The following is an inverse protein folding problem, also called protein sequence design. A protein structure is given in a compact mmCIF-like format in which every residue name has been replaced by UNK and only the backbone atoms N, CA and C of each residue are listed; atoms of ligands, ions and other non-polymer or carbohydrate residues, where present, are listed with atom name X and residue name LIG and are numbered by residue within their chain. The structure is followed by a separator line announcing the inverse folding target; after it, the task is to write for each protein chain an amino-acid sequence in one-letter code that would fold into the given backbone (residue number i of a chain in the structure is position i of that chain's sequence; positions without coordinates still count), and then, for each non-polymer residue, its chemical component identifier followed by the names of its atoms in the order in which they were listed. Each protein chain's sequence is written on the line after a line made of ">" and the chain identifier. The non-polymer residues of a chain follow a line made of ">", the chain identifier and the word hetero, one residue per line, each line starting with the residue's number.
data_IF_618883291468
#
_entry.id   IF_618883291468
#
_cell.length_a   1.000
_cell.length_b   1.000
_cell.length_c   1.000
_cell.angle_alpha   90.00
_cell.angle_beta   90.00
_cell.angle_gamma   90.00
#
_symmetry.space_group_name_H-M   'P 1'
#
loop_
_entity.id
_entity.type
_entity.pdbx_description
1 polymer ?
#
# COMPACT_ATOMS: atom_id res chain seq x y z
N UNK A 1 -11.61 -29.57 44.02
CA UNK A 1 -9.87 -30.01 44.07
C UNK A 1 -9.71 -31.07 43.23
N UNK A 2 -8.83 -30.82 42.16
CA UNK A 2 -8.71 -31.95 41.00
C UNK A 2 -7.56 -32.77 41.78
N UNK A 3 -7.68 -34.14 41.89
CA UNK A 3 -6.45 -34.81 41.70
C UNK A 3 -5.69 -35.11 40.57
N UNK A 4 -4.96 -34.22 40.30
CA UNK A 4 -4.04 -34.62 39.00
C UNK A 4 -2.96 -35.78 39.59
N UNK A 5 -3.30 -36.88 39.06
CA UNK A 5 -2.17 -37.64 39.21
C UNK A 5 -1.73 -37.84 37.81
N UNK A 6 -0.62 -37.15 37.91
CA UNK A 6 0.80 -37.07 36.72
C UNK A 6 0.87 -38.64 36.01
N UNK A 7 0.70 -38.85 35.23
CA UNK A 7 0.76 -40.61 34.83
C UNK A 7 2.48 -40.49 34.51
N UNK A 8 3.42 -40.73 35.51
CA UNK A 8 4.75 -41.25 34.96
C UNK A 8 4.77 -41.87 33.92
N UNK A 9 5.00 -40.96 32.87
CA UNK A 9 4.91 -42.13 31.57
C UNK A 9 6.54 -42.79 31.48
N UNK A 10 7.19 -42.58 31.90
CA UNK A 10 8.76 -43.13 32.59
C UNK A 10 8.27 -44.61 32.93
N UNK A 11 7.66 -45.12 33.83
CA UNK A 11 7.18 -46.13 34.72
C UNK A 11 6.22 -47.15 34.27
N UNK A 12 6.13 -48.57 34.42
CA UNK A 12 5.23 -49.42 34.37
C UNK A 12 4.14 -49.47 35.04
N UNK A 13 2.93 -49.09 34.81
CA UNK A 13 1.82 -49.09 35.73
C UNK A 13 1.32 -50.22 36.94
N UNK A 14 1.86 -51.21 36.17
CA UNK A 14 1.71 -52.41 36.94
C UNK A 14 2.96 -52.62 38.04
N UNK A 15 4.31 -52.18 38.13
CA UNK A 15 5.45 -52.08 38.55
C UNK A 15 4.98 -51.27 39.63
N UNK A 16 4.70 -49.91 39.16
CA UNK A 16 4.64 -48.63 40.39
C UNK A 16 3.62 -49.38 41.36
N UNK A 17 2.34 -49.40 40.84
CA UNK A 17 1.36 -49.94 42.02
C UNK A 17 2.20 -51.22 43.06
N UNK A 18 2.90 -52.33 42.46
CA UNK A 18 3.65 -53.47 43.44
C UNK A 18 4.83 -52.88 44.07
N UNK A 19 4.64 -51.69 43.88
CA UNK A 19 6.24 -51.05 45.07
C UNK A 19 7.48 -51.10 44.39
N UNK A 20 7.58 -51.48 43.36
CA UNK A 20 9.07 -51.98 42.71
C UNK A 20 8.83 -51.64 41.23
N UNK A 21 9.06 -50.05 41.37
CA UNK A 21 9.01 -49.03 39.38
C UNK A 21 10.03 -49.54 38.57
N UNK A 22 9.78 -50.28 37.43
CA UNK A 22 10.82 -50.88 36.71
C UNK A 22 10.21 -49.89 35.61
N UNK A 23 11.11 -49.42 34.51
CA UNK A 23 11.28 -48.19 33.75
C UNK A 23 9.94 -49.43 32.72
N UNK A 24 9.04 -48.26 31.77
CA UNK A 24 7.94 -48.68 31.13
C UNK A 24 9.20 -48.64 29.75
N UNK A 25 8.42 -49.49 28.92
CA UNK A 25 8.89 -49.57 27.20
C UNK A 25 7.99 -49.46 26.60
N UNK A 26 7.05 -49.83 26.67
CA UNK A 26 5.32 -49.98 26.20
C UNK A 26 4.50 -49.22 26.49
N UNK A 27 3.54 -48.71 25.81
CA UNK A 27 2.19 -48.29 25.84
C UNK A 27 1.00 -49.05 25.20
N UNK A 28 0.35 -49.72 26.37
CA UNK A 28 -1.28 -50.52 25.33
C UNK A 28 -1.94 -49.64 25.50
N UNK A 29 -2.66 -49.91 24.32
CA UNK A 29 -4.11 -49.06 23.62
C UNK A 29 -4.83 -48.82 24.57
N UNK A 30 -5.06 -50.05 24.56
CA UNK A 30 -6.50 -50.76 24.72
C UNK A 30 -6.77 -50.89 26.56
N UNK A 31 -5.64 -51.29 27.13
CA UNK A 31 -5.41 -51.18 28.44
C UNK A 31 -5.14 -49.92 29.24
N UNK A 32 -4.61 -48.93 28.57
CA UNK A 32 -4.13 -47.38 28.66
C UNK A 32 -3.29 -47.35 29.87
N UNK A 33 -2.03 -48.52 30.24
CA UNK A 33 -0.94 -48.93 30.67
C UNK A 33 -0.16 -48.59 30.40
N UNK A 34 0.82 -48.05 31.00
CA UNK A 34 2.35 -48.52 30.54
C UNK A 34 3.39 -49.56 31.19
N UNK A 35 3.66 -50.45 30.33
CA UNK A 35 4.39 -52.01 30.19
C UNK A 35 5.86 -51.72 30.36
N UNK A 36 6.96 -52.05 31.44
CA UNK A 36 8.17 -52.88 30.97
C UNK A 36 8.27 -53.72 30.30
N UNK A 37 9.47 -54.08 29.73
CA UNK A 37 9.99 -55.44 29.28
C UNK A 37 9.36 -56.86 30.14
N UNK A 38 8.82 -56.98 30.91
CA UNK A 38 8.47 -58.40 31.72
C UNK A 38 7.40 -58.09 31.72
N UNK A 39 6.35 -57.17 31.89
CA UNK A 39 5.05 -56.96 31.89
C UNK A 39 4.47 -57.08 30.62
N UNK A 40 5.06 -56.33 29.80
CA UNK A 40 4.61 -56.68 28.00
C UNK A 40 4.90 -58.39 27.49
N UNK A 41 6.01 -58.57 27.93
CA UNK A 41 6.19 -60.16 27.51
C UNK A 41 4.95 -61.23 28.20
N UNK A 42 4.90 -60.79 29.83
CA UNK A 42 3.67 -61.57 30.31
C UNK A 42 2.15 -61.24 29.50
N UNK A 43 1.79 -59.90 29.26
CA UNK A 43 0.65 -59.24 28.32
C UNK A 43 0.24 -59.58 27.49
N UNK A 44 1.45 -59.99 26.18
CA UNK A 44 1.68 -60.54 24.98
C UNK A 44 0.95 -62.05 24.95
N UNK A 45 1.47 -63.05 26.13
CA UNK A 45 1.27 -64.23 26.62
C UNK A 45 0.25 -64.48 26.97
N UNK A 46 -0.16 -63.56 27.53
CA UNK A 46 -1.97 -64.09 28.79
C UNK A 46 -2.88 -64.11 27.11
N UNK A 47 -3.71 -64.88 27.29
CA UNK A 47 -4.95 -65.32 26.27
C UNK A 47 -6.15 -64.32 26.28
N UNK A 48 -5.83 -63.58 27.73
CA UNK A 48 -6.81 -62.31 27.25
C UNK A 48 -6.32 -61.00 26.80
N UNK A 49 -5.27 -60.73 26.77
CA UNK A 49 -3.91 -59.49 25.85
C UNK A 49 -3.49 -59.81 25.02
N UNK A 50 -3.25 -60.84 24.42
CA UNK A 50 -2.60 -61.31 23.73
C UNK A 50 -2.46 -60.81 21.88
N UNK A 51 -3.96 -60.33 21.97
CA UNK A 51 -4.68 -59.35 20.83
C UNK A 51 -4.50 -57.56 21.09
N UNK A 52 -4.15 -57.07 22.52
CA UNK A 52 -4.02 -55.98 22.40
C UNK A 52 -3.02 -55.45 22.19
N UNK A 53 -2.93 -54.06 21.08
CA UNK A 53 -2.13 -53.22 20.60
C UNK A 53 -1.29 -52.17 21.31
N UNK A 54 0.02 -52.13 20.95
CA UNK A 54 0.99 -52.12 22.18
C UNK A 54 2.23 -50.78 21.40
N UNK A 55 2.16 -49.58 21.57
CA UNK A 55 3.29 -49.08 20.93
C UNK A 55 4.63 -48.40 22.15
N UNK A 56 5.84 -48.33 21.13
CA UNK A 56 6.55 -47.74 22.13
C UNK A 56 6.18 -46.40 23.03
N UNK A 57 6.80 -46.08 23.96
CA UNK A 57 6.61 -44.77 24.53
C UNK A 57 7.16 -44.02 23.85
N UNK A 58 8.23 -43.79 22.76
CA UNK A 58 9.04 -42.86 21.86
C UNK A 58 7.92 -42.07 21.19
N UNK A 59 6.92 -43.43 20.58
CA UNK A 59 5.87 -42.96 19.71
C UNK A 59 4.33 -42.98 20.71
N UNK A 60 4.27 -42.78 21.53
CA UNK A 60 3.67 -42.60 22.38
C UNK A 60 3.76 -41.10 22.63
N UNK A 61 4.96 -40.59 22.89
CA UNK A 61 5.21 -39.07 23.43
C UNK A 61 5.46 -38.09 22.06
N UNK A 62 5.70 -38.75 21.24
CA UNK A 62 5.51 -38.06 20.00
C UNK A 62 4.28 -37.68 19.41
N UNK A 63 3.07 -38.35 20.07
CA UNK A 63 1.56 -37.83 20.05
C UNK A 63 1.18 -36.19 20.57
N UNK A 64 0.40 -36.22 19.50
CA UNK A 64 0.41 -34.39 20.29
C UNK A 64 -0.20 -34.36 21.64
N UNK A 65 0.36 -33.55 22.34
CA UNK A 65 -0.44 -33.45 23.97
C UNK A 65 -1.67 -33.16 24.31
N UNK A 66 -2.56 -32.90 23.44
CA UNK A 66 -4.02 -33.05 23.19
C UNK A 66 -4.82 -34.05 23.03
N UNK A 67 -3.87 -35.22 22.65
CA UNK A 67 -4.74 -36.51 22.34
C UNK A 67 -3.92 -37.22 23.37
N UNK A 68 -2.48 -37.44 23.88
CA UNK A 68 -2.32 -38.18 24.78
C UNK A 68 -3.18 -37.81 25.94
N UNK A 69 -3.78 -36.89 26.19
CA UNK A 69 -5.08 -36.38 27.79
C UNK A 69 -6.65 -37.22 27.07
N UNK A 70 -6.48 -37.58 25.87
CA UNK A 70 -8.18 -38.36 25.42
C UNK A 70 -8.06 -39.19 26.56
N UNK A 71 -9.13 -39.63 27.19
CA UNK A 71 -9.49 -40.85 28.01
C UNK A 71 -10.61 -41.64 27.44
N UNK A 72 -10.60 -43.07 27.03
CA UNK A 72 -11.27 -43.67 26.46
C UNK A 72 -12.62 -44.04 27.57
N UNK A 73 -12.70 -43.75 28.75
CA UNK A 73 -14.19 -43.15 29.87
C UNK A 73 -14.70 -42.14 30.04
N UNK A 74 -15.78 -42.27 29.74
CA UNK A 74 -16.23 -41.24 30.47
C UNK A 74 -16.30 -40.61 31.64
N UNK A 75 -15.92 -38.77 31.42
CA UNK A 75 -15.86 -38.46 33.10
C UNK A 75 -17.10 -38.34 33.64
N UNK A 76 -17.84 -38.06 33.50
CA UNK A 76 -19.29 -38.33 34.47
C UNK A 76 -19.36 -39.91 35.33
N UNK A 77 -19.45 -40.60 34.39
CA UNK A 77 -19.78 -42.30 34.69
C UNK A 77 -18.43 -43.19 34.81
N UNK A 78 -17.41 -42.46 34.64
CA UNK A 78 -16.09 -43.47 34.49
C UNK A 78 -16.52 -45.07 33.84
N UNK A 79 -17.08 -45.00 33.00
CA UNK A 79 -17.10 -46.17 32.22
C UNK A 79 -16.78 -45.89 30.64
N UNK A 80 -16.37 -47.14 29.94
CA UNK A 80 -15.80 -46.85 28.21
C UNK A 80 -17.58 -45.94 27.74
N UNK A 81 -16.54 -45.48 26.82
CA UNK A 81 -17.49 -44.90 25.88
C UNK A 81 -18.17 -46.09 24.52
N UNK A 82 -19.34 -46.02 24.34
CA UNK A 82 -20.03 -47.38 23.14
C UNK A 82 -20.46 -46.94 22.34
N UNK A 83 -20.92 -45.45 22.47
CA UNK A 83 -22.11 -44.50 21.68
C UNK A 83 -21.52 -43.53 21.36
N UNK A 84 -21.62 -42.92 20.21
CA UNK A 84 -21.51 -41.87 19.62
C UNK A 84 -23.11 -40.75 19.33
N UNK A 85 -22.81 -40.10 20.07
CA UNK A 85 -24.20 -38.79 19.87
C UNK A 85 -23.90 -37.97 18.78
N UNK A 86 -25.16 -38.17 17.47
CA UNK A 86 -24.45 -37.00 16.50
C UNK A 86 -25.21 -35.69 16.55
N UNK A 87 -26.09 -35.67 17.59
CA UNK A 87 -26.29 -34.18 17.64
C UNK A 87 -25.42 -33.38 18.55
N UNK A 88 -24.61 -33.70 19.43
CA UNK A 88 -23.37 -33.29 20.29
C UNK A 88 -22.19 -33.98 19.90
N UNK A 89 -21.67 -34.37 18.71
CA UNK A 89 -20.75 -35.14 17.92
C UNK A 89 -19.26 -35.23 19.07
N UNK A 90 -20.30 -35.93 20.02
CA UNK A 90 -19.42 -36.32 20.99
C UNK A 90 -19.58 -38.29 21.49
N UNK A 91 -18.62 -38.96 21.98
CA UNK A 91 -18.35 -40.50 22.34
C UNK A 91 -19.31 -40.15 23.87
N UNK A 92 -20.03 -41.18 24.05
CA UNK A 92 -20.62 -41.18 25.43
C UNK A 92 -21.25 -43.04 25.66
N UNK A 93 -20.78 -42.92 26.87
CA UNK A 93 -21.01 -44.76 27.53
C UNK A 93 -22.43 -44.73 28.11
N UNK A 94 -22.69 -45.88 27.82
CA UNK A 94 -24.35 -45.94 28.17
C UNK A 94 -25.68 -45.13 29.36
N UNK A 95 -24.68 -44.95 29.77
CA UNK A 95 -25.48 -44.05 31.00
C UNK A 95 -25.78 -42.73 30.73
N UNK A 96 -25.12 -42.22 29.58
CA UNK A 96 -25.20 -41.04 29.10
C UNK A 96 -26.74 -40.74 28.29
N UNK A 97 -26.91 -42.10 27.77
CA UNK A 97 -28.14 -41.72 27.12
C UNK A 97 -29.88 -41.40 28.37
N UNK A 98 -29.43 -41.83 29.13
CA UNK A 98 -30.55 -41.95 30.53
C UNK A 98 -30.18 -40.29 31.53
N UNK A 99 -29.30 -39.93 31.32
CA UNK A 99 -29.28 -38.71 32.17
C UNK A 99 -28.66 -37.16 30.81
N UNK A 100 -27.73 -36.93 30.01
CA UNK A 100 -27.23 -35.90 29.35
C UNK A 100 -27.85 -36.18 27.86
N UNK A 101 -27.87 -37.35 27.47
CA UNK A 101 -28.66 -37.52 26.04
C UNK A 101 -29.92 -37.99 25.80
N UNK A 102 -30.82 -37.66 26.77
CA UNK A 102 -32.40 -38.62 26.97
C UNK A 102 -33.00 -38.15 25.89
N UNK A 103 -32.77 -36.86 25.08
CA UNK A 103 -33.41 -35.69 24.36
C UNK A 103 -32.89 -36.50 23.08
N UNK A 104 -31.50 -37.19 22.39
CA UNK A 104 -30.99 -37.33 21.58
C UNK A 104 -31.32 -38.75 20.89
N UNK A 105 -32.05 -38.34 19.42
CA UNK A 105 -32.60 -39.47 19.08
C UNK A 105 -31.74 -40.41 17.99
N UNK A 106 -30.47 -39.68 17.48
CA UNK A 106 -29.51 -40.43 16.70
C UNK A 106 -28.50 -40.36 17.79
N UNK A 107 -28.25 -41.78 18.18
CA UNK A 107 -27.09 -42.35 18.51
C UNK A 107 -26.59 -43.65 17.67
N UNK A 108 -25.30 -43.78 17.81
CA UNK A 108 -24.84 -44.67 16.80
C UNK A 108 -23.78 -45.67 17.63
N UNK A 109 -23.27 -46.61 17.39
CA UNK A 109 -22.49 -47.77 17.77
C UNK A 109 -21.04 -46.37 17.66
N UNK A 110 -20.60 -46.73 18.77
CA UNK A 110 -18.87 -45.91 18.50
C UNK A 110 -17.93 -47.05 17.27
N UNK A 111 -18.12 -47.50 17.33
CA UNK A 111 -17.22 -49.16 16.95
C UNK A 111 -17.77 -48.34 15.12
N UNK A 112 -18.70 -48.42 15.13
CA UNK A 112 -19.13 -48.05 13.84
C UNK A 112 -18.95 -47.08 13.39
N UNK A 113 -18.50 -45.91 14.28
CA UNK A 113 -17.74 -44.70 13.50
C UNK A 113 -16.50 -45.07 13.63
N UNK A 114 -16.16 -45.64 14.43
CA UNK A 114 -14.14 -46.03 14.85
C UNK A 114 -13.94 -46.92 13.60
N UNK A 115 -14.63 -47.37 13.00
CA UNK A 115 -13.81 -48.57 11.85
C UNK A 115 -13.37 -47.88 10.75
N UNK A 116 -13.19 -46.93 10.04
CA UNK A 116 -12.44 -46.17 9.62
C UNK A 116 -12.13 -45.02 9.39
N UNK A 117 -12.02 -44.72 10.24
CA UNK A 117 -11.79 -42.64 10.82
C UNK A 117 -10.63 -42.68 9.96
N UNK A 118 -9.29 -43.08 10.33
CA UNK A 118 -7.85 -43.39 9.82
C UNK A 118 -8.27 -42.97 8.00
N UNK A 119 -9.12 -43.48 7.28
CA UNK A 119 -8.99 -43.06 5.84
C UNK A 119 -10.37 -42.98 5.81
N UNK A 120 -10.84 -42.28 6.69
CA UNK A 120 -12.49 -41.38 5.74
C UNK A 120 -11.82 -39.92 5.23
N UNK A 121 -12.77 -40.07 4.44
CA UNK A 121 -12.79 -38.88 3.59
C UNK A 121 -12.85 -37.09 4.42
N UNK A 122 -13.12 -37.41 5.37
CA UNK A 122 -13.01 -35.90 6.79
C UNK A 122 -11.54 -35.97 7.21
N UNK A 123 -10.83 -37.12 7.47
CA UNK A 123 -9.36 -36.62 7.64
C UNK A 123 -8.59 -36.63 6.27
N UNK A 124 -8.82 -37.10 4.97
CA UNK A 124 -8.13 -36.75 3.97
C UNK A 124 -8.81 -35.02 3.51
N UNK A 125 -9.95 -34.94 3.45
CA UNK A 125 -10.18 -33.16 3.31
C UNK A 125 -8.95 -32.57 4.36
N UNK A 126 -8.99 -32.90 5.92
CA UNK A 126 -8.57 -31.79 6.57
C UNK A 126 -7.04 -32.03 6.26
N UNK A 127 -6.65 -33.02 5.79
CA UNK A 127 -5.32 -32.86 5.31
C UNK A 127 -5.29 -31.90 4.07
N UNK A 128 -6.09 -31.85 3.13
CA UNK A 128 -5.68 -31.30 2.29
C UNK A 128 -6.34 -29.71 2.84
N UNK A 129 -7.05 -29.18 3.16
CA UNK A 129 -7.54 -28.03 4.00
C UNK A 129 -5.80 -27.48 4.72
N UNK A 130 -5.70 -27.95 5.26
CA UNK A 130 -4.45 -27.45 6.43
C UNK A 130 -3.18 -27.60 5.08
N UNK A 131 -3.04 -28.40 4.06
CA UNK A 131 -2.25 -27.62 2.78
C UNK A 131 -3.04 -26.81 2.04
N UNK A 132 -3.96 -26.87 1.85
CA UNK A 132 -3.96 -25.23 1.09
C UNK A 132 -4.43 -23.99 1.81
N UNK A 133 -3.98 -24.36 3.48
CA UNK A 133 -3.73 -23.20 3.98
C UNK A 133 -2.76 -22.77 4.33
N UNK A 134 -1.72 -23.70 4.52
CA UNK A 134 0.01 -23.50 4.13
C UNK A 134 0.09 -22.80 3.47
N UNK A 135 -0.32 -23.01 2.37
CA UNK A 135 -0.11 -22.73 0.28
C UNK A 135 -0.02 -21.23 0.78
N UNK A 136 -1.34 -20.71 1.16
CA UNK A 136 -1.94 -19.64 0.75
C UNK A 136 -1.22 -18.43 1.86
N UNK A 137 -0.31 -19.31 3.05
CA UNK A 137 -0.45 -18.55 4.22
C UNK A 137 1.67 -18.26 3.40
N UNK A 138 2.03 -19.06 3.03
CA UNK A 138 2.97 -18.58 2.29
C UNK A 138 2.95 -17.72 0.49
N UNK A 139 1.87 -18.11 0.21
CA UNK A 139 1.82 -16.97 -1.11
C UNK A 139 1.83 -15.19 -0.29
N UNK A 140 0.97 -15.30 0.69
CA UNK A 140 0.92 -14.14 1.49
C UNK A 140 2.25 -13.51 1.90
N UNK A 141 2.61 -14.30 2.48
CA UNK A 141 4.10 -14.13 2.87
C UNK A 141 4.55 -13.77 1.69
N UNK A 142 4.91 -14.43 0.88
CA UNK A 142 6.17 -13.32 -0.52
C UNK A 142 5.55 -12.46 -0.85
N UNK A 143 3.50 -12.48 -1.07
CA UNK A 143 3.47 -11.25 -2.14
C UNK A 143 3.50 -10.13 -0.84
N UNK A 144 3.52 -10.02 0.81
CA UNK A 144 4.16 -8.68 1.36
C UNK A 144 5.30 -8.64 1.36
N UNK A 145 6.60 -9.56 1.04
CA UNK A 145 7.64 -9.37 1.29
C UNK A 145 8.07 -8.33 0.00
N UNK A 146 7.19 -8.92 -1.35
CA UNK A 146 7.96 -8.31 -1.99
C UNK A 146 7.11 -7.03 -2.23
N UNK A 147 5.83 -6.44 -1.73
CA UNK A 147 5.20 -5.09 -1.65
C UNK A 147 6.08 -4.50 -0.62
N UNK A 148 6.80 -5.15 0.48
CA UNK A 148 7.91 -4.33 1.08
C UNK A 148 8.98 -3.35 0.37
N UNK A 149 8.87 -4.50 -0.50
CA UNK A 149 10.67 -4.35 -1.21
C UNK A 149 10.14 -3.18 -2.50
N UNK A 150 8.65 -3.84 -3.16
CA UNK A 150 8.56 -2.21 -4.03
C UNK A 150 8.23 -0.75 -3.24
N UNK A 151 8.25 -0.91 -2.11
CA UNK A 151 7.65 0.58 -1.58
C UNK A 151 8.87 1.25 -1.26
N UNK A 152 9.42 0.08 -0.73
CA UNK A 152 11.23 0.97 -0.07
C UNK A 152 12.01 1.49 -1.36
N UNK A 153 11.47 0.28 -2.60
CA UNK A 153 12.18 1.62 -4.02
C UNK A 153 11.69 2.47 -4.50
N UNK A 154 10.12 2.57 -4.53
CA UNK A 154 8.79 3.64 -4.52
C UNK A 154 9.66 5.11 -3.58
N UNK A 155 9.87 5.35 -2.41
CA UNK A 155 10.29 5.99 -1.63
C UNK A 155 11.74 5.97 -1.46
N UNK A 156 12.81 6.04 -2.29
CA UNK A 156 14.16 5.80 -2.84
C UNK A 156 13.73 7.00 -4.25
N UNK A 157 12.99 5.90 -4.89
CA UNK A 157 12.72 7.30 -5.60
C UNK A 157 12.00 8.06 -6.06
N UNK A 158 11.51 8.64 -5.11
CA UNK A 158 10.43 9.73 -4.29
C UNK A 158 11.89 10.64 -3.91
N UNK A 159 12.23 10.21 -3.34
CA UNK A 159 13.68 10.83 -2.44
C UNK A 159 14.55 11.56 -3.56
N UNK A 160 14.94 10.91 -4.53
CA UNK A 160 15.45 10.54 -5.64
C UNK A 160 14.90 12.08 -6.48
N UNK A 161 13.93 12.12 -7.00
CA UNK A 161 12.70 12.77 -7.70
C UNK A 161 12.88 14.40 -7.19
N UNK A 162 12.62 14.44 -5.61
CA UNK A 162 12.64 15.69 -4.36
C UNK A 162 13.70 16.24 -4.67
N UNK A 163 15.33 15.44 -4.64
CA UNK A 163 15.95 16.11 -4.79
C UNK A 163 17.06 16.55 -6.10
N UNK A 164 15.88 15.89 -7.03
CA UNK A 164 16.52 16.24 -7.96
C UNK A 164 15.93 17.63 -8.84
N UNK A 165 14.60 17.67 -8.30
CA UNK A 165 14.16 19.20 -8.50
C UNK A 165 14.48 20.39 -7.92
N UNK A 166 14.76 20.26 -6.61
CA UNK A 166 15.83 21.13 -5.57
C UNK A 166 16.97 21.84 -6.68
N UNK A 167 17.66 20.05 -6.89
CA UNK A 167 18.81 20.48 -7.59
C UNK A 167 18.96 21.69 -8.99
N UNK A 168 17.83 21.24 -10.07
CA UNK A 168 17.99 21.82 -10.86
C UNK A 168 16.98 23.47 -11.00
N UNK A 169 16.49 23.73 -9.64
CA UNK A 169 15.80 24.99 -9.22
C UNK A 169 17.38 25.67 -9.08
N UNK A 170 17.85 24.89 -8.18
CA UNK A 170 19.45 25.57 -8.07
C UNK A 170 20.36 26.11 -9.14
N UNK A 171 20.32 24.91 -9.98
CA UNK A 171 21.43 25.27 -10.71
C UNK A 171 21.13 26.59 -11.87
N UNK A 172 19.11 26.56 -12.19
CA UNK A 172 19.17 27.76 -13.00
C UNK A 172 19.20 28.94 -12.16
N UNK A 173 18.92 28.72 -10.85
CA UNK A 173 18.80 30.42 -10.43
C UNK A 173 20.70 30.73 -10.21
N UNK A 174 21.75 30.11 -10.14
CA UNK A 174 23.14 30.18 -10.43
C UNK A 174 22.88 30.62 -11.68
N UNK A 175 22.30 29.63 -12.70
CA UNK A 175 22.90 30.47 -14.03
C UNK A 175 22.25 32.26 -14.75
N UNK A 176 21.03 32.33 -14.05
CA UNK A 176 20.57 33.84 -14.07
C UNK A 176 21.43 34.37 -12.93
N UNK A 177 21.50 34.31 -12.11
CA UNK A 177 22.49 35.10 -11.16
C UNK A 177 24.18 35.75 -12.22
N UNK A 178 24.50 34.52 -12.94
CA UNK A 178 25.77 34.13 -13.34
C UNK A 178 25.71 35.48 -14.73
N UNK A 179 24.07 35.05 -15.23
CA UNK A 179 23.97 36.14 -16.53
C UNK A 179 24.03 37.75 -16.00
N UNK A 180 23.26 37.60 -15.28
CA UNK A 180 23.17 39.01 -14.51
C UNK A 180 24.55 39.93 -14.26
N UNK A 181 25.48 39.26 -13.01
CA UNK A 181 26.77 39.44 -12.95
C UNK A 181 27.61 39.67 -14.36
N UNK A 182 27.55 38.83 -15.18
CA UNK A 182 28.04 39.03 -16.58
C UNK A 182 27.70 40.58 -16.78
N UNK A 183 26.70 40.48 -17.50
CA UNK A 183 26.20 41.70 -17.96
C UNK A 183 26.66 43.34 -16.99
N UNK A 184 26.71 43.00 -15.69
CA UNK A 184 26.98 43.59 -14.89
C UNK A 184 28.78 44.64 -14.73
N UNK A 185 29.63 43.25 -15.39
CA UNK A 185 30.49 43.57 -15.63
C UNK A 185 30.64 43.97 -16.98
N UNK A 186 30.41 43.47 -17.74
CA UNK A 186 30.43 44.19 -19.32
C UNK A 186 30.16 45.19 -19.46
N UNK A 187 29.13 45.97 -18.94
CA UNK A 187 28.89 47.39 -18.79
C UNK A 187 29.95 47.65 -17.78
N UNK A 188 30.32 47.66 -16.73
CA UNK A 188 31.15 48.25 -15.96
C UNK A 188 32.71 48.58 -16.64
N UNK A 189 32.89 47.04 -17.54
CA UNK A 189 34.58 47.06 -18.37
C UNK A 189 34.28 47.97 -19.47
N UNK A 190 32.99 48.19 -19.90
CA UNK A 190 32.51 49.19 -20.78
C UNK A 190 32.53 50.94 -20.77
N UNK A 191 31.81 50.65 -19.53
CA UNK A 191 32.29 52.44 -18.68
C UNK A 191 33.21 52.99 -18.84
N UNK A 192 34.16 51.87 -18.08
CA UNK A 192 35.74 52.80 -17.22
C UNK A 192 36.18 52.44 -18.73
N UNK A 193 36.03 51.49 -19.84
CA UNK A 193 36.62 52.11 -20.99
C UNK A 193 36.33 53.08 -21.88
N UNK A 194 35.45 53.28 -21.71
CA UNK A 194 35.07 54.77 -22.45
C UNK A 194 35.80 56.18 -21.36
N UNK A 195 35.53 56.14 -20.22
CA UNK A 195 35.90 57.18 -19.14
C UNK A 195 37.71 57.15 -19.22
N UNK A 196 38.36 56.00 -19.46
CA UNK A 196 39.55 56.28 -19.61
C UNK A 196 40.23 56.89 -20.70
N UNK A 197 39.86 56.75 -21.94
CA UNK A 197 40.04 57.06 -23.27
C UNK A 197 39.61 58.88 -22.83
N UNK A 198 38.48 58.87 -22.10
CA UNK A 198 38.31 60.36 -22.35
C UNK A 198 39.62 61.30 -21.00
N UNK A 199 40.08 60.07 -20.02
CA UNK A 199 41.01 60.68 -19.35
C UNK A 199 42.07 60.90 -19.77
N UNK A 200 42.53 59.72 -20.85
CA UNK A 200 43.96 60.35 -21.44
C UNK A 200 44.07 60.94 -22.73
N UNK A 201 43.40 61.19 -22.72
CA UNK A 201 42.78 62.64 -24.01
C UNK A 201 42.92 63.78 -23.31
N UNK A 202 42.37 63.79 -22.20
CA UNK A 202 42.61 65.59 -21.19
C UNK A 202 44.13 65.44 -20.73
N UNK A 203 44.42 64.59 -20.01
CA UNK A 203 46.33 64.38 -19.81
C UNK A 203 46.77 64.79 -21.00
N UNK A 204 46.44 64.23 -22.09
CA UNK A 204 47.61 64.71 -23.48
C UNK A 204 47.20 66.49 -23.50
N UNK A 205 45.91 66.87 -23.65
CA UNK A 205 45.81 68.31 -23.98
C UNK A 205 46.59 68.70 -22.60
N UNK A 206 46.15 68.86 -21.92
CA UNK A 206 46.68 69.49 -20.28
C UNK A 206 48.15 69.00 -20.21
N UNK A 207 49.11 68.20 -20.63
CA UNK A 207 50.50 68.48 -20.93
C UNK A 207 50.88 69.24 -22.01
N UNK A 208 50.18 69.48 -23.56
CA UNK A 208 50.30 70.41 -24.36
C UNK A 208 50.66 71.49 -23.90
N UNK A 209 48.71 72.24 -23.47
CA UNK A 209 48.87 73.39 -22.66
C UNK A 209 49.84 73.88 -21.91
N UNK A 210 50.53 72.85 -20.81
CA UNK A 210 51.39 73.04 -19.76
C UNK A 210 53.36 73.63 -20.66
N UNK A 211 53.14 72.51 -21.81
CA UNK A 211 54.38 72.66 -22.24
C UNK A 211 54.11 74.26 -23.23
N UNK A 212 53.07 74.75 -23.28
CA UNK A 212 53.03 76.15 -23.81
C UNK A 212 53.33 77.30 -23.28
N UNK A 213 52.41 76.79 -22.12
CA UNK A 213 52.78 77.72 -20.79
C UNK A 213 54.21 77.90 -20.43
N UNK A 214 54.89 77.02 -20.25
CA UNK A 214 56.47 76.98 -19.71
C UNK A 214 57.15 78.05 -21.36
N UNK A 215 56.97 77.47 -22.70
CA UNK A 215 57.62 78.05 -23.64
C UNK A 215 56.86 79.88 -23.36
N UNK A 216 55.87 79.98 -23.28
CA UNK A 216 55.36 81.63 -23.20
C UNK A 216 55.98 82.19 -21.98
N UNK A 217 56.44 82.02 -21.03
CA UNK A 217 56.80 82.41 -19.14
C UNK A 217 58.28 82.37 -19.89
N UNK A 218 58.68 81.98 -21.04
CA UNK A 218 60.43 82.12 -21.40
C UNK A 218 60.71 83.07 -22.54
N UNK A 219 59.77 83.03 -23.23
CA UNK A 219 59.29 84.26 -24.66
C UNK A 219 59.24 85.83 -23.80
N UNK A 220 58.06 85.51 -22.35
CA UNK A 220 57.86 86.82 -21.95
C UNK A 220 59.33 87.21 -21.14
N UNK A 221 60.45 86.34 -20.92
CA UNK A 221 61.21 87.10 -19.80
C UNK A 221 62.38 87.40 -20.85
N UNK A 222 62.71 86.64 -22.04
CA UNK A 222 63.84 87.02 -22.56
C UNK A 222 63.74 86.99 -24.37
N UNK A 223 62.80 86.76 -25.16
CA UNK A 223 62.20 87.24 -26.82
C UNK A 223 62.15 88.90 -26.50
N UNK A 224 62.37 89.35 -27.91
CA UNK A 224 62.02 90.57 -27.93
C UNK A 224 60.33 90.93 -28.25
N UNK A 225 60.35 92.09 -28.05
CA UNK A 225 58.79 92.59 -28.66
C UNK A 225 57.90 92.12 -29.98
N UNK A 226 58.38 92.29 -30.95
CA UNK A 226 58.24 91.56 -32.35
C UNK A 226 58.13 90.07 -32.75
N UNK A 227 59.20 89.31 -31.52
CA UNK A 227 58.83 87.90 -31.40
C UNK A 227 57.95 87.52 -30.70
N UNK A 228 57.97 88.29 -29.35
CA UNK A 228 56.43 87.77 -28.44
C UNK A 228 55.55 87.98 -29.12
N UNK A 229 55.48 89.20 -30.45
CA UNK A 229 53.85 89.67 -31.37
C UNK A 229 53.47 88.33 -32.07
N UNK A 230 54.56 88.06 -32.49
CA UNK A 230 54.38 86.82 -33.64
C UNK A 230 54.23 85.25 -32.86
N UNK A 231 55.09 85.21 -31.54
CA UNK A 231 54.66 83.89 -31.24
C UNK A 231 53.43 83.81 -30.03
N UNK A 232 52.83 85.01 -29.81
CA UNK A 232 51.19 85.39 -28.97
C UNK A 232 49.97 84.68 -30.49
N UNK A 233 50.30 84.79 -31.37
CA UNK A 233 49.28 84.37 -32.19
C UNK A 233 49.55 82.93 -32.44
N UNK A 234 50.26 81.92 -32.31
CA UNK A 234 50.27 80.86 -32.21
C UNK A 234 49.83 79.74 -30.73
N UNK A 235 50.03 80.69 -29.77
CA UNK A 235 49.74 80.33 -28.70
C UNK A 235 48.09 80.87 -28.59
N UNK A 236 47.60 81.43 -29.21
CA UNK A 236 46.47 82.28 -29.00
C UNK A 236 45.50 81.07 -29.79
N UNK A 237 46.30 80.43 -30.97
CA UNK A 237 45.59 79.45 -31.70
C UNK A 237 45.30 78.15 -31.18
N UNK A 238 46.37 77.91 -30.46
CA UNK A 238 46.30 76.74 -29.06
C UNK A 238 45.44 76.51 -28.35
N UNK A 239 45.23 77.70 -28.07
CA UNK A 239 44.48 77.92 -26.71
C UNK A 239 42.83 77.75 -27.13
N UNK A 240 42.90 78.83 -28.13
CA UNK A 240 41.70 78.61 -29.03
C UNK A 240 40.62 77.11 -29.05
N UNK A 241 42.17 76.46 -29.95
CA UNK A 241 41.31 75.13 -30.18
C UNK A 241 41.13 73.99 -28.68
N UNK A 242 42.36 74.37 -27.73
CA UNK A 242 41.57 73.70 -26.41
C UNK A 242 40.66 74.09 -25.37
N UNK A 243 39.82 75.40 -25.94
CA UNK A 243 39.00 75.83 -25.33
C UNK A 243 37.61 75.42 -26.17
N UNK A 244 37.90 75.27 -27.63
CA UNK A 244 36.34 74.95 -28.28
C UNK A 244 36.17 73.22 -27.88
N UNK A 245 37.96 72.36 -27.62
CA UNK A 245 37.52 71.18 -27.25
C UNK A 245 36.79 70.98 -25.91
N UNK A 246 37.25 71.62 -24.96
CA UNK A 246 36.50 71.60 -23.85
C UNK A 246 35.15 71.98 -23.78
N UNK A 247 34.51 72.92 -24.48
CA UNK A 247 33.10 73.25 -24.93
C UNK A 247 32.38 72.47 -25.59
N UNK A 248 32.87 71.83 -26.30
CA UNK A 248 32.38 70.54 -27.27
C UNK A 248 32.32 69.20 -26.45
N UNK A 249 32.91 69.00 -25.45
CA UNK A 249 33.01 67.85 -24.37
C UNK A 249 31.80 68.37 -23.55
N UNK A 250 31.73 69.56 -22.84
CA UNK A 250 30.53 69.67 -22.55
C UNK A 250 28.87 69.71 -22.55
N UNK A 251 29.07 70.16 -24.41
CA UNK A 251 27.90 70.36 -25.27
C UNK A 251 27.43 68.48 -25.53
N UNK A 252 28.28 68.04 -25.68
CA UNK A 252 28.37 66.50 -25.83
C UNK A 252 28.09 65.67 -24.85
N UNK A 253 27.87 65.97 -23.49
CA UNK A 253 27.83 65.31 -22.44
C UNK A 253 29.21 64.06 -22.59
N UNK A 254 30.07 63.84 -22.70
CA UNK A 254 31.08 63.12 -22.24
C UNK A 254 31.39 63.36 -21.05
N UNK A 255 31.90 64.28 -20.18
CA UNK A 255 31.43 64.46 -19.15
C UNK A 255 30.50 64.32 -18.48
N UNK A 256 28.88 63.71 -18.36
CA UNK A 256 27.80 63.49 -17.85
C UNK A 256 28.18 62.20 -16.78
N UNK A 257 27.88 62.54 -15.33
CA UNK A 257 28.01 60.81 -14.83
C UNK A 257 27.41 60.08 -14.93
N UNK A 258 27.38 59.21 -15.32
CA UNK A 258 26.96 57.93 -15.85
C UNK A 258 26.83 56.92 -14.23
N UNK A 259 25.09 56.54 -14.44
CA UNK A 259 25.35 55.01 -13.00
C UNK A 259 24.75 54.19 -13.56
N UNK A 260 25.65 53.03 -13.18
CA UNK A 260 25.42 51.75 -12.83
C UNK A 260 23.95 51.69 -11.94
N UNK A 261 22.86 51.11 -12.37
CA UNK A 261 21.97 50.51 -11.56
C UNK A 261 21.18 49.16 -11.51
N UNK A 262 21.30 48.44 -10.81
CA UNK A 262 20.90 46.93 -10.73
C UNK A 262 19.13 47.10 -10.54
N UNK A 263 18.34 46.59 -11.62
CA UNK A 263 17.03 45.92 -10.85
C UNK A 263 17.07 44.84 -10.88
N UNK A 264 16.46 44.07 -9.66
CA UNK A 264 16.72 42.78 -9.33
C UNK A 264 15.13 42.66 -9.57
N UNK A 265 14.65 41.28 -10.55
CA UNK A 265 13.51 40.94 -10.68
C UNK A 265 12.66 40.79 -9.46
N UNK A 266 11.16 41.35 -9.50
CA UNK A 266 10.38 41.66 -8.23
C UNK A 266 9.38 39.96 -8.13
N UNK A 267 9.30 39.24 -9.14
CA UNK A 267 9.22 38.02 -8.93
C UNK A 267 9.85 36.92 -8.25
N UNK A 268 11.23 37.17 -8.22
CA UNK A 268 12.27 36.37 -7.77
C UNK A 268 11.61 36.57 -6.03
N UNK A 269 11.63 37.60 -5.62
CA UNK A 269 10.72 37.95 -4.46
C UNK A 269 9.70 37.36 -3.99
N UNK A 270 8.78 37.41 -4.65
CA UNK A 270 7.54 36.60 -4.79
C UNK A 270 7.47 35.10 -4.45
N UNK A 271 8.60 34.33 -5.13
CA UNK A 271 9.43 33.18 -4.91
C UNK A 271 9.78 33.06 -3.47
N UNK A 272 10.09 33.64 -2.80
CA UNK A 272 10.33 33.84 -1.30
C UNK A 272 9.10 33.58 -0.72
N UNK A 273 8.17 34.26 -1.15
CA UNK A 273 7.06 34.02 -0.25
C UNK A 273 5.48 32.93 -0.78
N UNK A 274 5.62 33.04 -2.26
CA UNK A 274 4.65 32.24 -2.19
C UNK A 274 4.95 30.78 -2.50
N UNK A 275 6.31 30.42 -2.53
CA UNK A 275 6.26 28.87 -2.43
C UNK A 275 6.98 28.58 -0.78
N UNK A 276 5.43 28.04 -0.38
CA UNK A 276 5.23 27.37 0.97
C UNK A 276 5.23 26.11 1.09
N UNK A 277 5.62 24.62 -0.17
CA UNK A 277 5.82 23.56 0.53
C UNK A 277 6.21 23.18 -1.38
N UNK A 278 6.82 21.81 -1.29
CA UNK A 278 7.71 21.46 -2.08
C UNK A 278 6.65 20.71 -3.19
N UNK A 279 5.41 20.18 -2.48
CA UNK A 279 4.33 19.44 -2.93
C UNK A 279 4.11 18.48 -1.68
N UNK A 280 3.07 17.54 -1.61
CA UNK A 280 2.26 16.76 -0.73
C UNK A 280 2.21 15.33 -0.89
N UNK A 281 2.71 14.36 0.29
CA UNK A 281 2.83 13.07 0.04
C UNK A 281 1.03 12.44 -0.16
N UNK A 282 0.91 11.81 -0.58
CA UNK A 282 -0.08 11.16 -0.74
C UNK A 282 -0.40 9.39 -0.91
N UNK A 283 -1.20 9.09 0.16
CA UNK A 283 -1.29 6.96 -0.06
C UNK A 283 -2.60 6.86 -1.00
N UNK A 284 -1.97 6.13 -2.03
CA UNK A 284 -3.34 5.40 -2.65
C UNK A 284 -3.10 3.72 -2.15
N UNK A 285 -4.83 3.31 -1.63
CA UNK A 285 -4.58 2.22 -1.43
C UNK A 285 -5.27 1.53 -2.95
N UNK A 286 -4.29 0.26 -3.04
CA UNK A 286 -5.03 -0.23 -4.09
C UNK A 286 -6.02 -1.89 -3.88
N UNK A 287 -6.86 -2.40 -4.53
CA UNK A 287 -7.13 -3.73 -4.07
C UNK A 287 -5.97 -4.47 -4.51
N UNK A 288 -5.46 -5.92 -3.59
CA UNK A 288 -4.90 -6.64 -4.03
C UNK A 288 -5.75 -7.58 -4.96
N UNK A 289 -4.45 -7.99 -6.00
CA UNK A 289 -4.76 -9.00 -6.93
C UNK A 289 -4.44 -10.63 -6.78
N UNK A 290 -4.35 -10.94 -5.41
CA UNK A 290 -3.67 -11.80 -4.57
C UNK A 290 -4.93 -12.96 -4.80
N UNK A 291 -4.70 -14.03 -5.26
CA UNK A 291 -5.99 -15.37 -5.73
C UNK A 291 -5.37 -16.04 -4.42
N UNK A 292 -6.10 -16.47 -3.77
CA UNK A 292 -5.86 -17.41 -2.34
C UNK A 292 -7.32 -18.77 -2.45
N UNK A 293 -6.92 -19.72 -2.41
CA UNK A 293 -7.20 -21.06 -2.51
C UNK A 293 -8.41 -20.65 -1.51
N UNK A 294 -10.16 -21.27 -1.75
CA UNK A 294 -11.13 -20.65 -0.91
C UNK A 294 -10.85 -22.01 0.07
N UNK A 295 -10.63 -21.50 1.35
CA UNK A 295 -11.14 -22.37 2.44
C UNK A 295 -12.34 -22.89 2.60
N UNK A 296 -12.61 -24.43 3.23
CA UNK A 296 -13.94 -24.84 3.17
C UNK A 296 -14.19 -24.15 4.65
N UNK A 297 -15.57 -23.73 4.99
CA UNK A 297 -16.11 -23.62 6.36
C UNK A 297 -16.94 -24.42 7.18
N UNK A 298 -17.27 -25.81 6.58
CA UNK A 298 -17.97 -26.33 7.33
C UNK A 298 -17.07 -27.50 8.30
N UNK A 299 -17.08 -27.81 9.27
CA UNK A 299 -16.19 -28.57 10.06
C UNK A 299 -16.12 -30.00 9.77
N UNK A 300 -14.90 -31.37 9.57
CA UNK A 300 -15.04 -32.14 8.87
C UNK A 300 -15.79 -33.34 9.99
N UNK A 301 -15.89 -33.18 10.94
CA UNK A 301 -16.55 -34.40 12.27
C UNK A 301 -17.96 -34.39 11.35
N UNK A 302 -18.51 -33.17 11.10
CA UNK A 302 -20.26 -33.34 10.06
C UNK A 302 -19.88 -34.17 9.03
N UNK A 303 -19.15 -34.52 8.21
CA UNK A 303 -18.93 -35.35 6.79
C UNK A 303 -19.17 -36.80 7.16
N UNK A 304 -20.06 -37.86 7.82
CA UNK A 304 -20.09 -39.06 7.65
C UNK A 304 -20.68 -39.16 6.38
N UNK A 305 -20.75 -40.23 5.68
CA UNK A 305 -21.11 -40.40 4.46
C UNK A 305 -22.92 -40.33 4.23
N UNK A 306 -23.13 -38.94 3.79
CA UNK A 306 -24.35 -38.38 3.47
C UNK A 306 -24.36 -39.01 2.02
N UNK A 307 -25.73 -39.39 1.91
CA UNK A 307 -26.04 -39.50 0.28
C UNK A 307 -26.25 -38.38 -0.63
N UNK A 308 -25.26 -38.63 -1.86
CA UNK A 308 -25.24 -37.79 -2.63
C UNK A 308 -26.95 -36.78 -2.72
N UNK A 309 -26.35 -35.52 -2.68
CA UNK A 309 -27.41 -33.94 -3.18
C UNK A 309 -26.89 -32.90 -4.06
N UNK A 310 -27.55 -33.17 -5.12
CA UNK A 310 -28.12 -32.21 -6.14
C UNK A 310 -26.80 -31.04 -6.58
N UNK A 311 -26.08 -31.55 -7.58
CA UNK A 311 -24.81 -30.54 -8.09
C UNK A 311 -24.51 -29.05 -7.88
N UNK A 312 -23.99 -28.44 -7.11
CA UNK A 312 -24.02 -26.95 -7.09
C UNK A 312 -23.58 -26.73 -8.72
N UNK A 313 -24.60 -25.94 -9.08
CA UNK A 313 -24.15 -25.07 -10.30
C UNK A 313 -23.19 -24.42 -9.89
N UNK A 314 -21.68 -24.37 -10.55
CA UNK A 314 -20.67 -23.34 -10.94
C UNK A 314 -21.12 -21.90 -11.26
N UNK A 315 -21.44 -21.19 -11.05
CA UNK A 315 -22.00 -20.12 -12.07
C UNK A 315 -20.82 -19.99 -13.03
N UNK A 316 -20.98 -19.88 -14.41
CA UNK A 316 -20.39 -19.62 -15.63
C UNK A 316 -19.30 -18.70 -15.80
N UNK A 317 -20.05 -17.77 -15.21
CA UNK A 317 -19.45 -16.08 -15.01
C UNK A 317 -19.71 -15.49 -13.99
N UNK A 318 -18.28 -15.35 -13.07
CA UNK A 318 -18.22 -14.15 -11.97
C UNK A 318 -17.79 -13.02 -12.44
N UNK A 319 -18.55 -12.00 -12.64
CA UNK A 319 -17.60 -10.50 -12.51
C UNK A 319 -17.96 -9.56 -11.42
N UNK A 320 -17.18 -9.36 -10.84
CA UNK A 320 -16.94 -8.72 -9.52
C UNK A 320 -17.14 -7.28 -9.61
N UNK A 321 -18.08 -6.28 -9.55
CA UNK A 321 -18.19 -4.96 -9.92
C UNK A 321 -17.76 -4.32 -8.26
N UNK A 322 -16.68 -3.40 -8.67
CA UNK A 322 -16.04 -2.66 -7.90
C UNK A 322 -17.09 -1.09 -7.70
N UNK A 323 -18.07 -0.83 -7.13
CA UNK A 323 -18.41 0.54 -6.86
C UNK A 323 -17.37 1.43 -5.93
N UNK A 324 -16.65 2.33 -6.62
CA UNK A 324 -15.28 3.12 -6.63
C UNK A 324 -16.14 4.29 -5.83
N UNK A 325 -16.19 4.49 -4.43
CA UNK A 325 -16.66 5.03 -3.44
C UNK A 325 -16.40 6.77 -3.82
N UNK A 326 -15.85 6.81 -4.64
CA UNK A 326 -14.87 8.33 -4.82
C UNK A 326 -15.99 9.61 -5.72
N UNK A 327 -17.10 9.08 -4.95
CA UNK A 327 -18.52 10.48 -5.32
C UNK A 327 -19.07 10.77 -4.32
N UNK A 328 -18.51 12.00 -3.47
CA UNK A 328 -19.32 12.48 -2.96
C UNK A 328 -20.96 11.69 -1.68
N UNK A 329 -20.31 12.09 -0.73
CA UNK A 329 -21.20 11.47 0.04
C UNK A 329 -22.76 10.62 -0.44
N UNK A 330 -22.60 9.71 -1.54
CA UNK A 330 -24.11 8.41 -1.88
C UNK A 330 -23.58 7.32 -0.96
N UNK A 331 -24.89 8.13 0.45
CA UNK A 331 -25.14 7.13 1.22
C UNK A 331 -25.35 5.46 0.99
N UNK A 332 -25.25 4.80 1.68
CA UNK A 332 -25.02 3.33 1.75
C UNK A 332 -26.22 2.93 0.41
N UNK A 333 -25.67 2.23 -0.48
CA UNK A 333 -26.35 1.82 -1.97
C UNK A 333 -26.97 0.45 -1.62
N UNK A 334 -28.37 -0.04 -1.31
CA UNK A 334 -28.91 -1.25 -1.49
C UNK A 334 -28.97 -1.48 -2.58
N UNK A 335 -28.41 -2.60 -2.94
CA UNK A 335 -28.95 -3.21 -4.53
C UNK A 335 -29.78 -3.93 -4.60
N UNK A 336 -30.35 -3.72 -4.81
CA UNK A 336 -32.37 -4.66 -5.08
C UNK A 336 -32.03 -5.70 -6.28
N UNK A 337 -31.41 -5.77 -7.43
CA UNK A 337 -31.33 -6.01 -8.52
C UNK A 337 -30.10 -5.57 -9.28
N UNK A 338 -29.93 -6.04 -10.23
CA UNK A 338 -29.09 -5.97 -11.42
C UNK A 338 -29.28 -6.13 -12.78
N UNK A 339 -29.14 -5.90 -14.22
CA UNK A 339 -29.66 -6.12 -15.21
C UNK A 339 -28.34 -5.94 -16.04
N UNK A 340 -28.01 -6.94 -16.82
CA UNK A 340 -27.45 -6.43 -17.71
C UNK A 340 -27.76 -6.27 -19.32
N UNK A 341 -27.43 -4.75 -20.12
CA UNK A 341 -28.35 -4.58 -21.10
C UNK A 341 -27.94 -5.17 -22.38
N UNK A 342 -28.41 -5.27 -23.27
CA UNK A 342 -27.91 -6.16 -24.84
C UNK A 342 -26.64 -5.29 -25.37
N UNK A 343 -26.11 -4.00 -24.70
CA UNK A 343 -25.05 -3.30 -25.31
C UNK A 343 -23.82 -3.72 -23.94
N UNK A 344 -24.15 -4.95 -23.22
CA UNK A 344 -23.30 -5.18 -22.22
C UNK A 344 -22.90 -4.20 -20.80
N UNK A 345 -23.84 -2.51 -20.84
CA UNK A 345 -23.70 -1.97 -19.86
C UNK A 345 -24.70 -2.66 -18.66
N UNK A 346 -24.21 -2.16 -17.32
CA UNK A 346 -25.10 -2.71 -16.22
C UNK A 346 -26.08 -1.71 -15.72
N UNK A 347 -27.20 -1.95 -15.46
CA UNK A 347 -28.27 -1.59 -14.81
C UNK A 347 -28.09 -1.60 -12.80
N UNK A 348 -28.33 -1.45 -12.01
CA UNK A 348 -27.99 -1.52 -10.88
C UNK A 348 -29.53 -0.85 -10.37
N UNK A 349 -30.65 -1.35 -9.34
CA UNK A 349 -31.14 -0.64 -8.71
C UNK A 349 -31.19 -0.21 -7.39
N UNK A 350 -30.62 0.88 -6.77
CA UNK A 350 -30.68 1.14 -5.47
C UNK A 350 -31.96 0.91 -4.56
N UNK A 351 -32.69 0.64 -3.93
CA UNK A 351 -33.55 0.61 -3.52
C UNK A 351 -33.73 1.92 -2.52
N UNK A 352 -32.80 1.94 -1.64
CA UNK A 352 -32.75 3.36 -0.78
C UNK A 352 -32.56 4.62 -1.45
N UNK A 353 -31.69 4.52 -2.54
CA UNK A 353 -31.74 5.82 -3.21
C UNK A 353 -32.79 6.01 -4.16
N UNK A 354 -34.13 5.29 -3.93
CA UNK A 354 -34.59 5.15 -5.35
C UNK A 354 -34.39 5.31 -6.74
N UNK A 355 -33.79 4.53 -7.14
CA UNK A 355 -32.93 5.07 -8.57
C UNK A 355 -32.39 4.10 -9.54
N UNK A 356 -32.56 4.49 -10.02
CA UNK A 356 -31.58 3.31 -11.40
C UNK A 356 -30.41 4.10 -11.86
N UNK A 357 -29.34 2.91 -11.55
CA UNK A 357 -27.77 3.39 -11.69
C UNK A 357 -27.35 2.54 -13.06
N UNK A 358 -26.61 3.70 -13.98
CA UNK A 358 -25.88 2.89 -15.08
C UNK A 358 -24.61 2.81 -15.11
N UNK A 359 -23.62 1.65 -14.97
CA UNK A 359 -22.26 1.38 -15.36
C UNK A 359 -21.95 1.01 -16.76
N UNK A 360 -20.59 1.14 -17.31
CA UNK A 360 -20.58 0.94 -18.27
C UNK A 360 -20.27 -0.65 -18.30
N UNK A 361 -19.92 -1.76 -19.71
CA UNK A 361 -19.41 -2.82 -19.91
C UNK A 361 -18.28 -3.33 -18.97
N UNK A 362 -17.43 -2.43 -18.53
CA UNK A 362 -15.97 -2.54 -17.42
C UNK A 362 -16.02 -2.04 -16.00
N UNK A 363 -18.04 -1.81 -15.72
CA UNK A 363 -18.14 -1.83 -14.13
C UNK A 363 -17.62 -0.51 -13.75
N UNK A 364 -18.03 0.47 -14.56
CA UNK A 364 -17.70 1.90 -13.98
C UNK A 364 -18.82 2.71 -14.06
N UNK A 365 -18.97 3.34 -12.85
CA UNK A 365 -20.25 4.46 -12.71
C UNK A 365 -20.12 5.02 -14.32
N UNK A 366 -21.90 5.42 -14.64
CA UNK A 366 -21.77 6.11 -15.47
C UNK A 366 -22.30 7.71 -15.39
N UNK A 367 -23.32 7.18 -15.09
CA UNK A 367 -24.75 8.02 -14.31
C UNK A 367 -25.90 7.52 -13.35
N UNK A 368 -26.65 8.25 -12.60
CA UNK A 368 -27.92 8.04 -12.23
C UNK A 368 -28.68 8.66 -13.56
N UNK A 369 -29.79 7.30 -14.11
CA UNK A 369 -30.59 7.52 -14.88
C UNK A 369 -31.92 8.43 -14.82
N UNK A 370 -32.32 7.96 -13.34
CA UNK A 370 -33.69 8.24 -13.16
C UNK A 370 -33.59 7.94 -11.12
N UNK A 371 -34.41 8.74 -10.64
CA UNK A 371 -35.04 8.69 -9.52
C UNK A 371 -36.62 8.22 -9.83
N UNK A 372 -36.87 7.91 -8.90
CA UNK A 372 -38.01 6.69 -8.54
C UNK A 372 -38.95 6.94 -7.50
N UNK A 373 -40.18 6.80 -7.69
CA UNK A 373 -41.19 7.65 -7.17
C UNK A 373 -41.77 6.40 -5.79
N UNK A 374 -40.92 5.13 -5.86
CA UNK A 374 -41.45 4.24 -4.97
C UNK A 374 -39.90 3.02 -5.40
N UNK A 375 -40.13 2.27 -4.02
CA UNK A 375 -38.77 1.17 -4.29
C UNK A 375 -39.28 0.57 -5.19
N UNK A 376 -37.66 0.21 -6.17
CA UNK A 376 -37.02 -0.53 -6.85
C UNK A 376 -37.03 -1.71 -6.02
N UNK A 377 -37.57 -2.69 -7.05
CA UNK A 377 -37.71 -4.57 -6.19
C UNK A 377 -36.55 -5.33 -7.71
N UNK A 378 -37.46 -5.00 -8.59
CA UNK A 378 -37.18 -6.10 -9.73
C UNK A 378 -37.21 -5.08 -11.44
N UNK A 379 -35.92 -5.35 -12.23
CA UNK A 379 -35.92 -4.41 -13.55
C UNK A 379 -35.87 -5.54 -14.79
N UNK A 380 -36.85 -5.49 -15.75
CA UNK A 380 -36.30 -6.20 -16.67
C UNK A 380 -36.23 -5.31 -18.21
N UNK A 381 -35.75 -5.56 -19.17
CA UNK A 381 -35.86 -5.24 -20.81
C UNK A 381 -36.68 -5.06 -21.16
N UNK A 382 -37.72 -3.92 -22.16
CA UNK A 382 -38.64 -4.13 -22.87
C UNK A 382 -38.23 -4.15 -24.05
N UNK A 383 -37.70 -2.89 -24.95
CA UNK A 383 -36.90 -2.82 -26.09
C UNK A 383 -36.30 -1.72 -25.92
N UNK A 384 -35.61 -1.57 -26.94
CA UNK A 384 -34.79 -0.44 -27.25
C UNK A 384 -33.83 0.22 -26.27
N UNK A 385 -34.08 1.28 -25.84
CA UNK A 385 -33.16 2.08 -24.60
C UNK A 385 -34.38 1.49 -23.11
N UNK A 386 -35.38 0.74 -23.28
CA UNK A 386 -36.17 1.12 -22.15
C UNK A 386 -36.57 0.08 -21.43
N UNK A 387 -36.50 -0.17 -19.83
CA UNK A 387 -36.99 -1.14 -19.07
C UNK A 387 -37.91 -0.74 -18.31
N UNK A 388 -38.29 -1.62 -17.99
CA UNK A 388 -39.62 -1.70 -16.78
C UNK A 388 -39.11 -2.29 -15.31
N UNK A 389 -39.85 -1.42 -14.58
CA UNK A 389 -39.53 -1.27 -12.95
C UNK A 389 -40.50 -1.85 -12.47
N UNK A 390 -40.43 -2.51 -11.56
CA UNK A 390 -41.40 -2.58 -10.39
C UNK A 390 -40.97 -2.20 -9.48
N UNK A 391 -42.10 -1.30 -8.70
CA UNK A 391 -42.03 -0.26 -7.70
C UNK A 391 -43.08 -1.25 -6.51
N UNK A 392 -42.28 -1.67 -5.29
CA UNK A 392 -42.75 -2.54 -4.38
C UNK A 392 -43.69 -1.78 -3.52
N UNK A 393 -43.43 -0.44 -2.99
CA UNK A 393 -44.51 0.75 -2.46
C UNK A 393 -45.49 1.38 -2.90
N UNK A 394 -45.29 1.34 -4.41
CA UNK A 394 -46.55 1.53 -4.90
C UNK A 394 -47.40 0.44 -5.99
N UNK A 395 -46.90 -0.27 -5.26
CA UNK A 395 -47.40 -1.79 -6.30
C UNK A 395 -47.12 -1.16 -8.42
N UNK A 396 -46.88 -0.98 -8.47
CA UNK A 396 -46.75 -0.32 -10.15
C UNK A 396 -45.16 -0.65 -10.90
N UNK A 397 -45.70 -0.83 -11.98
CA UNK A 397 -44.54 -1.03 -13.04
C UNK A 397 -44.18 0.08 -13.57
N UNK A 398 -42.69 0.70 -13.72
CA UNK A 398 -42.42 1.82 -14.51
C UNK A 398 -41.81 1.57 -15.91
N UNK A 399 -41.58 2.28 -16.79
CA UNK A 399 -41.02 1.87 -17.47
C UNK A 399 -40.07 3.26 -18.04
N UNK A 400 -38.79 2.98 -18.06
CA UNK A 400 -38.10 4.06 -17.87
C UNK A 400 -36.74 3.89 -19.10
N UNK A 401 -36.78 4.96 -19.91
CA UNK A 401 -35.79 5.04 -21.10
C UNK A 401 -34.41 5.51 -20.20
N UNK A 402 -33.06 4.37 -20.65
CA UNK A 402 -32.29 4.48 -19.84
C UNK A 402 -30.95 5.12 -21.20
N UNK A 403 -31.40 5.99 -22.31
CA UNK A 403 -30.29 6.48 -22.64
C UNK A 403 -30.35 8.15 -22.56
N UNK A 404 -31.40 8.55 -21.78
CA UNK A 404 -31.84 10.00 -21.23
C UNK A 404 -31.11 10.13 -20.12
#
# INVERSE_FOLDING_TARGET
>A
MAVTTKSNTNFCTLCQDDGTPNEAVRWCTECEVFLCRDCEKHHRKSRMFQNHKTMSINEYINLPAFVQKISSQCRDHKKKFELYCSFHACPCCVQCITDTHKKCQDMKPLSDILKQVKVSASVQLLEKDLKDLKENFEKIIIYLKTRINTNTIQNKKAVVEIRSMRKSINDYLNTLEKEILDDLESKHQKLKSEINIILEQMEQQANQIGHFQNQFSKMTKHATELQIYVGLREIENTTSKAAKYIDDLEKGGQLNEKKLEVSISPVLRSVLEDVKSFGDVHMRTASSTLRLNAGRKDQAQYLLPQVSGIDKIKPSFLRKITIAQNMKPINHIYMATSMILPNGRFLILDNIGKRILLFSNEGMFIRDVVTLTGDPEDVCFVKDHTVAVTLGSTQQTVVVDVKK
#
